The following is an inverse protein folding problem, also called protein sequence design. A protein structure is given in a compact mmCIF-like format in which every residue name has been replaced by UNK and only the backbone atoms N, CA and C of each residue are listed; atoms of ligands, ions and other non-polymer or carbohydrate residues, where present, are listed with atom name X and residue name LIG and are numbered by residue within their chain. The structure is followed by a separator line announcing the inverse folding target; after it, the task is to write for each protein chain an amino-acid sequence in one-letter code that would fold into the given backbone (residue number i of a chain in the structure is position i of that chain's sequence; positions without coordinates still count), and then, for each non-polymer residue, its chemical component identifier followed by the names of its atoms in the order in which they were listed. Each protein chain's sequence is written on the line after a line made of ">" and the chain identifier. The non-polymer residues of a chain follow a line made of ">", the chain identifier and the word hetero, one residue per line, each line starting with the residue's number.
data_IF_290977270718
#
_entry.id   IF_290977270718
#
_cell.length_a   1.000
_cell.length_b   1.000
_cell.length_c   1.000
_cell.angle_alpha   90.00
_cell.angle_beta   90.00
_cell.angle_gamma   90.00
#
_symmetry.space_group_name_H-M   'P 1'
#
loop_
_entity.id
_entity.type
_entity.pdbx_description
1 polymer ?
#
# COMPACT_ATOMS: atom_id res chain seq x y z
N UNK A 1 15.49 -24.78 49.29
CA UNK A 1 16.69 -25.06 48.41
C UNK A 1 17.61 -23.77 47.68
N UNK A 2 18.47 -23.19 48.78
CA UNK A 2 18.65 -21.81 47.59
C UNK A 2 20.00 -22.04 46.51
N UNK A 3 19.89 -21.49 45.11
CA UNK A 3 21.01 -21.19 44.84
C UNK A 3 20.92 -19.73 44.03
N UNK A 4 21.57 -18.90 44.76
CA UNK A 4 22.81 -17.92 44.45
C UNK A 4 23.32 -17.69 42.88
N UNK A 5 23.04 -16.26 42.29
CA UNK A 5 23.60 -15.66 41.74
C UNK A 5 24.69 -16.33 40.42
N UNK A 6 24.61 -15.32 39.38
CA UNK A 6 25.98 -15.26 38.91
C UNK A 6 25.57 -13.73 38.02
N UNK A 7 26.42 -12.73 38.15
CA UNK A 7 26.22 -11.50 37.50
C UNK A 7 27.55 -11.76 36.64
N UNK A 8 27.92 -11.02 35.30
CA UNK A 8 28.50 -10.85 34.54
C UNK A 8 28.33 -9.42 33.66
N UNK A 9 28.94 -8.78 34.00
CA UNK A 9 29.48 -7.44 33.73
C UNK A 9 30.20 -7.85 32.70
N UNK A 10 30.03 -7.26 31.54
CA UNK A 10 31.02 -6.87 30.01
C UNK A 10 30.88 -5.39 29.56
N UNK A 11 31.57 -4.72 29.88
CA UNK A 11 32.33 -3.55 29.19
C UNK A 11 31.93 -3.15 27.79
N UNK A 12 31.76 -1.56 27.90
CA UNK A 12 32.19 -0.64 26.36
C UNK A 12 33.40 -1.12 25.76
N UNK A 13 32.85 -0.33 24.71
CA UNK A 13 34.29 -0.46 24.01
C UNK A 13 33.50 0.91 22.76
N UNK A 14 33.82 2.22 23.75
CA UNK A 14 33.79 3.42 22.61
C UNK A 14 34.65 3.62 21.47
N UNK A 15 34.19 3.74 20.56
CA UNK A 15 35.37 4.06 19.19
C UNK A 15 34.63 5.40 18.72
N UNK A 16 35.08 6.43 18.45
CA UNK A 16 35.35 7.46 18.78
C UNK A 16 36.56 7.87 16.99
N UNK A 17 36.06 8.59 16.46
CA UNK A 17 36.53 9.56 15.46
C UNK A 17 36.80 8.88 14.01
N UNK A 18 36.63 10.02 12.94
CA UNK A 18 37.31 11.35 12.56
C UNK A 18 36.15 12.17 11.62
N UNK A 19 36.26 13.23 12.30
CA UNK A 19 36.19 14.41 11.64
C UNK A 19 37.01 14.85 10.70
N UNK A 20 36.77 14.81 8.71
CA UNK A 20 37.84 15.73 8.37
C UNK A 20 37.01 16.86 7.63
N UNK A 21 37.44 18.28 8.09
CA UNK A 21 36.98 19.61 7.50
C UNK A 21 38.37 20.01 6.78
N UNK A 22 37.69 20.67 5.57
CA UNK A 22 37.99 21.52 4.78
C UNK A 22 36.95 21.97 3.47
N UNK A 23 37.00 23.01 2.92
CA UNK A 23 37.31 24.49 2.86
C UNK A 23 36.70 25.51 2.59
N UNK A 24 36.28 26.47 2.55
CA UNK A 24 35.42 27.30 2.24
C UNK A 24 36.27 28.02 0.44
N UNK A 25 35.12 28.42 -0.31
CA UNK A 25 35.48 29.76 -0.81
C UNK A 25 33.79 30.41 -1.19
N UNK A 26 33.72 31.78 -0.67
CA UNK A 26 32.53 32.60 -1.22
C UNK A 26 32.47 33.12 -2.85
N UNK A 27 31.17 33.12 -2.73
CA UNK A 27 31.07 34.23 -3.54
C UNK A 27 29.62 34.13 -3.85
N UNK A 28 29.35 35.32 -3.37
CA UNK A 28 27.63 36.35 -3.71
C UNK A 28 27.14 36.43 -4.81
N UNK A 29 26.01 35.92 -5.88
CA UNK A 29 25.26 36.55 -6.41
C UNK A 29 23.99 36.84 -6.30
N UNK A 30 23.57 37.46 -6.08
CA UNK A 30 21.74 37.65 -5.76
C UNK A 30 21.12 37.62 -7.24
N UNK A 31 19.86 36.91 -7.60
CA UNK A 31 18.88 37.45 -8.29
C UNK A 31 18.01 36.36 -8.21
N UNK A 32 16.73 37.45 -7.79
CA UNK A 32 15.58 37.63 -8.03
C UNK A 32 14.78 35.67 -8.31
N UNK A 33 13.42 35.94 -7.21
CA UNK A 33 12.93 34.85 -7.52
C UNK A 33 11.65 34.98 -7.96
N UNK A 34 11.31 33.79 -9.23
CA UNK A 34 9.80 34.39 -9.86
C UNK A 34 9.10 33.01 -9.49
N UNK A 35 7.83 32.84 -9.05
CA UNK A 35 7.20 32.00 -8.54
C UNK A 35 7.07 31.13 -9.62
N UNK A 36 7.35 29.79 -10.11
CA UNK A 36 7.11 28.58 -10.86
C UNK A 36 5.45 28.73 -10.62
N UNK A 37 4.76 28.76 -10.77
CA UNK A 37 2.95 28.26 -10.63
C UNK A 37 3.39 26.48 -11.23
N UNK A 38 3.41 25.27 -10.33
CA UNK A 38 3.44 23.91 -11.00
C UNK A 38 2.07 23.69 -10.82
N UNK A 39 1.11 23.85 -12.13
CA UNK A 39 0.29 23.51 -12.35
C UNK A 39 0.05 22.10 -13.34
N UNK A 40 0.40 21.13 -12.72
CA UNK A 40 0.01 19.71 -12.38
C UNK A 40 -0.99 19.33 -12.34
N UNK A 41 -1.98 19.11 -13.34
CA UNK A 41 -2.99 19.12 -13.50
C UNK A 41 -2.87 17.44 -14.19
N UNK A 42 -2.50 16.58 -13.64
CA UNK A 42 -2.73 15.33 -14.00
C UNK A 42 -3.84 14.28 -14.15
N UNK A 43 -4.14 14.83 -15.31
CA UNK A 43 -5.47 14.39 -15.94
C UNK A 43 -4.78 12.90 -16.85
N UNK A 44 -5.44 11.89 -15.44
CA UNK A 44 -5.34 10.57 -16.23
C UNK A 44 -6.06 10.54 -17.25
N UNK A 45 -5.58 10.54 -18.63
CA UNK A 45 -6.29 10.24 -19.94
C UNK A 45 -7.07 8.46 -19.46
N UNK A 46 -8.11 8.02 -20.36
CA UNK A 46 -8.69 6.69 -20.08
C UNK A 46 -6.98 5.77 -20.78
N UNK A 47 -6.46 5.19 -20.19
CA UNK A 47 -5.97 4.05 -20.80
C UNK A 47 -6.74 3.31 -21.77
N UNK A 48 -6.57 3.70 -23.36
CA UNK A 48 -6.75 3.20 -23.95
C UNK A 48 -5.93 1.59 -23.82
N UNK A 49 -6.99 0.66 -24.02
CA UNK A 49 -5.80 -0.65 -24.59
C UNK A 49 -4.79 -0.95 -25.60
N UNK A 50 -4.08 -1.06 -24.89
CA UNK A 50 -2.60 -1.30 -25.70
C UNK A 50 -3.20 -2.44 -26.26
N UNK A 51 -3.32 -2.46 -27.97
CA UNK A 51 -3.25 -3.64 -28.76
C UNK A 51 -2.64 -4.55 -28.41
N UNK A 52 -3.59 -5.89 -28.00
CA UNK A 52 -2.89 -6.94 -27.79
C UNK A 52 -1.67 -7.92 -28.68
N UNK A 53 -0.54 -6.94 -28.26
CA UNK A 53 0.55 -7.13 -28.73
C UNK A 53 0.42 -9.25 -28.48
N UNK A 54 1.55 -10.13 -29.68
CA UNK A 54 1.23 -11.19 -29.59
C UNK A 54 1.58 -12.03 -28.58
N UNK A 55 0.49 -11.41 -27.41
CA UNK A 55 0.20 -12.41 -25.67
C UNK A 55 -0.29 -13.83 -26.33
N UNK A 56 0.36 -14.51 -25.94
CA UNK A 56 0.03 -16.17 -25.82
C UNK A 56 -0.84 -16.35 -24.75
N UNK A 57 -2.54 -16.37 -25.34
CA UNK A 57 -3.56 -16.70 -24.30
C UNK A 57 -3.61 -17.88 -23.90
N UNK A 58 -2.67 -18.86 -24.95
CA UNK A 58 -2.73 -20.41 -23.92
C UNK A 58 -2.11 -20.58 -22.86
N UNK A 59 -1.46 -19.70 -22.32
CA UNK A 59 -0.23 -19.50 -21.09
C UNK A 59 -1.23 -19.49 -20.04
N UNK A 60 -0.55 -20.08 -19.02
CA UNK A 60 -1.28 -20.62 -17.22
C UNK A 60 -0.81 -19.46 -17.28
N UNK A 61 -1.72 -18.15 -16.33
CA UNK A 61 -1.62 -17.02 -15.47
C UNK A 61 -1.22 -17.48 -13.80
N UNK A 62 -0.55 -17.12 -13.53
CA UNK A 62 0.35 -16.82 -12.17
C UNK A 62 -0.75 -16.08 -11.35
N UNK A 63 -1.31 -16.57 -10.37
CA UNK A 63 -1.85 -15.96 -9.46
C UNK A 63 -0.96 -15.02 -8.07
N UNK A 64 -1.08 -14.10 -8.19
CA UNK A 64 -0.25 -13.34 -6.53
C UNK A 64 -1.39 -13.25 -5.77
N UNK A 65 -1.49 -13.70 -4.45
CA UNK A 65 -2.28 -13.16 -3.28
C UNK A 65 -1.45 -12.89 -2.31
N UNK A 66 -1.93 -12.84 -1.33
CA UNK A 66 -1.83 -12.09 -0.18
C UNK A 66 -1.74 -12.97 1.34
N UNK A 67 -1.03 -12.96 2.62
CA UNK A 67 -1.06 -13.68 3.34
C UNK A 67 -2.34 -13.89 4.29
N UNK A 68 -2.43 -14.28 4.90
CA UNK A 68 -4.11 -14.18 6.03
C UNK A 68 -3.58 -13.28 6.99
N UNK A 69 -4.78 -12.43 6.75
CA UNK A 69 -4.83 -11.90 8.15
C UNK A 69 -4.92 -10.59 7.10
N UNK A 70 -4.01 -10.45 6.01
CA UNK A 70 -4.13 -8.83 4.98
C UNK A 70 -5.47 -8.47 4.93
N UNK A 71 -5.66 -7.41 5.04
CA UNK A 71 -6.83 -6.43 5.19
C UNK A 71 -7.60 -6.30 3.54
N UNK A 72 -6.58 -6.34 2.77
CA UNK A 72 -6.54 -6.06 1.06
C UNK A 72 -7.00 -7.08 0.89
N UNK A 73 -6.70 -8.66 1.31
CA UNK A 73 -7.30 -9.80 0.75
C UNK A 73 -8.47 -9.66 1.55
N UNK A 74 -8.82 -9.69 2.37
CA UNK A 74 -10.26 -9.71 2.97
C UNK A 74 -11.08 -9.29 2.28
N UNK A 75 -10.48 -7.86 1.95
CA UNK A 75 -11.46 -7.10 0.70
C UNK A 75 -11.68 -7.23 -0.37
N UNK A 76 -10.53 -7.72 -1.04
CA UNK A 76 -10.64 -8.62 -2.87
C UNK A 76 -11.30 -10.09 -2.63
N UNK A 77 -11.32 -10.71 -1.67
CA UNK A 77 -12.23 -11.86 -1.68
C UNK A 77 -13.43 -11.84 -1.89
N UNK A 78 -13.69 -10.74 -0.84
CA UNK A 78 -15.44 -10.56 -0.27
C UNK A 78 -16.20 -9.56 -1.53
N UNK A 79 -15.49 -8.79 -1.71
CA UNK A 79 -16.04 -8.22 -2.86
C UNK A 79 -16.42 -8.30 -4.44
N UNK A 80 -14.89 -9.58 -4.55
CA UNK A 80 -15.28 -10.04 -5.78
C UNK A 80 -16.07 -11.66 -5.71
N UNK A 81 -16.49 -12.26 -4.95
CA UNK A 81 -17.30 -13.09 -4.40
C UNK A 81 -16.23 -14.59 -4.53
N UNK A 82 -14.96 -14.24 -4.24
CA UNK A 82 -14.06 -15.38 -4.08
C UNK A 82 -14.38 -15.94 -2.57
N UNK A 83 -14.53 -15.46 -1.65
CA UNK A 83 -14.91 -15.58 -0.79
C UNK A 83 -16.72 -16.12 -0.64
N UNK A 84 -17.20 -17.00 -0.29
CA UNK A 84 -18.43 -17.67 -0.40
C UNK A 84 -19.16 -18.37 0.86
N UNK A 85 -20.18 -18.27 1.32
CA UNK A 85 -20.80 -18.86 2.40
C UNK A 85 -21.03 -20.02 1.74
N UNK A 86 -20.89 -21.26 2.47
CA UNK A 86 -21.25 -22.87 2.27
C UNK A 86 -22.58 -22.74 2.85
N UNK A 87 -23.34 -24.04 2.71
CA UNK A 87 -24.34 -24.61 3.10
C UNK A 87 -24.82 -24.01 4.78
N UNK A 88 -23.40 -24.43 5.50
CA UNK A 88 -23.72 -24.21 7.12
C UNK A 88 -23.37 -22.55 7.62
N UNK A 89 -23.57 -21.57 6.32
CA UNK A 89 -23.24 -20.51 6.21
C UNK A 89 -21.98 -19.76 6.72
N UNK A 90 -20.79 -20.77 6.87
CA UNK A 90 -19.38 -20.17 7.04
C UNK A 90 -18.85 -20.07 5.56
N UNK A 91 -18.14 -18.74 6.03
CA UNK A 91 -17.20 -18.27 5.06
C UNK A 91 -16.13 -18.74 4.52
N UNK A 92 -15.90 -19.17 3.00
CA UNK A 92 -14.93 -20.04 2.63
C UNK A 92 -14.28 -18.95 1.76
N UNK A 93 -12.98 -19.25 1.77
CA UNK A 93 -12.37 -18.69 0.76
C UNK A 93 -11.42 -19.28 -0.41
N UNK A 94 -12.04 -19.34 -1.63
CA UNK A 94 -12.10 -19.99 -2.91
C UNK A 94 -11.08 -19.47 -3.55
N UNK A 95 -9.77 -18.63 -2.82
CA UNK A 95 -8.70 -18.88 -3.58
C UNK A 95 -7.92 -19.97 -4.34
N UNK A 96 -7.44 -20.16 -5.32
CA UNK A 96 -6.78 -21.39 -5.56
C UNK A 96 -5.63 -21.59 -4.98
N UNK A 97 -5.01 -22.89 -4.36
CA UNK A 97 -3.94 -23.35 -3.93
C UNK A 97 -3.08 -23.13 -4.71
N UNK A 98 -2.87 -23.08 -5.75
CA UNK A 98 -1.66 -22.94 -6.34
C UNK A 98 -1.00 -21.52 -6.60
N UNK A 99 -2.01 -20.35 -5.82
CA UNK A 99 -1.37 -18.92 -5.69
C UNK A 99 -0.32 -18.44 -5.08
N UNK A 100 0.38 -17.55 -5.16
CA UNK A 100 1.78 -17.33 -5.04
C UNK A 100 1.29 -16.24 -3.70
N UNK A 101 1.99 -16.61 -2.48
CA UNK A 101 1.92 -15.61 -1.21
C UNK A 101 2.87 -15.08 -0.85
N UNK A 102 2.24 -13.43 -0.90
CA UNK A 102 2.98 -12.61 -1.39
C UNK A 102 2.88 -11.99 0.77
N UNK A 103 3.95 -11.96 1.75
CA UNK A 103 3.21 -10.61 2.81
C UNK A 103 3.62 -9.47 2.53
N UNK A 104 3.44 -8.77 1.69
CA UNK A 104 3.98 -7.59 1.99
C UNK A 104 2.85 -7.26 -0.06
N UNK A 105 2.35 -5.46 0.21
CA UNK A 105 1.79 -4.78 -0.78
C UNK A 105 3.25 -4.86 -2.10
N UNK A 106 4.59 -4.41 -1.46
CA UNK A 106 5.27 -4.31 -2.30
C UNK A 106 6.35 -5.45 -3.23
N UNK A 107 6.17 -6.58 -2.21
CA UNK A 107 6.27 -8.24 -3.17
C UNK A 107 5.00 -8.66 -3.86
N UNK A 108 3.43 -8.21 -3.75
CA UNK A 108 2.59 -8.32 -5.22
C UNK A 108 3.17 -7.63 -5.98
N UNK A 109 3.65 -6.27 -6.08
CA UNK A 109 4.08 -5.69 -7.06
C UNK A 109 5.32 -5.97 -7.86
N UNK A 110 5.85 -6.33 -6.90
CA UNK A 110 7.85 -6.80 -7.34
C UNK A 110 7.71 -8.44 -8.13
N UNK A 111 6.35 -9.14 -7.78
CA UNK A 111 6.16 -10.11 -8.32
C UNK A 111 5.59 -10.50 -10.25
N UNK A 112 4.18 -9.32 -9.59
CA UNK A 112 3.63 -9.20 -11.13
C UNK A 112 4.70 -8.11 -12.03
N UNK A 113 5.59 -7.37 -11.50
CA UNK A 113 6.80 -6.69 -12.49
C UNK A 113 7.48 -8.08 -13.07
N UNK A 114 7.83 -8.98 -12.57
CA UNK A 114 8.93 -9.93 -12.94
C UNK A 114 8.19 -11.10 -13.83
N UNK A 115 6.83 -10.98 -13.82
CA UNK A 115 6.41 -11.91 -14.95
C UNK A 115 4.87 -11.37 -15.12
N UNK A 116 5.03 -11.40 -16.88
CA UNK A 116 4.19 -11.15 -17.63
C UNK A 116 2.80 -11.71 -17.77
N UNK A 117 2.50 -13.58 -17.10
CA UNK A 117 1.41 -13.59 -17.09
C UNK A 117 0.55 -13.78 -15.77
N UNK A 118 1.82 -12.87 -14.64
CA UNK A 118 1.63 -12.78 -13.16
C UNK A 118 0.03 -11.69 -12.82
N UNK A 119 -1.10 -12.04 -12.38
CA UNK A 119 -2.14 -10.76 -11.97
C UNK A 119 -2.31 -11.01 -10.38
N UNK A 120 -2.17 -9.72 -9.61
CA UNK A 120 -2.12 -9.39 -8.40
C UNK A 120 -3.22 -8.46 -7.58
N UNK A 121 -3.26 -8.35 -6.54
CA UNK A 121 -4.45 -7.20 -6.04
C UNK A 121 -3.14 -6.22 -5.01
N UNK A 122 -3.57 -5.09 -4.96
CA UNK A 122 -2.83 -4.17 -4.14
C UNK A 122 -4.01 -3.37 -3.44
N UNK A 123 -3.46 -2.05 -2.29
CA UNK A 123 -3.98 -0.98 -2.15
C UNK A 123 -3.78 -0.22 -3.39
N UNK A 124 -4.35 0.45 -3.92
CA UNK A 124 -4.89 2.14 -4.75
C UNK A 124 -3.73 2.69 -4.58
N UNK A 125 -3.72 3.21 -3.30
CA UNK A 125 -2.21 4.07 -2.78
C UNK A 125 -0.86 3.79 -2.98
N UNK A 126 -0.49 2.35 -2.92
CA UNK A 126 0.42 1.72 -3.38
C UNK A 126 0.66 1.37 -4.90
N UNK A 127 0.00 1.84 -5.69
CA UNK A 127 0.16 1.92 -6.98
C UNK A 127 1.32 2.63 -7.87
N UNK A 128 2.26 2.29 -8.36
CA UNK A 128 2.56 2.93 -9.29
C UNK A 128 3.47 2.48 -10.65
N UNK A 129 4.06 2.73 -11.45
CA UNK A 129 4.04 3.11 -12.98
C UNK A 129 4.96 1.48 -13.26
N UNK A 130 5.66 0.79 -11.91
CA UNK A 130 5.96 -0.65 -12.23
C UNK A 130 4.98 -2.00 -12.51
N UNK A 131 3.99 -1.68 -12.34
CA UNK A 131 3.00 -2.38 -12.59
C UNK A 131 1.73 -1.93 -12.79
N UNK A 132 0.96 -2.37 -13.75
CA UNK A 132 -0.20 -2.00 -15.27
C UNK A 132 -1.61 -1.88 -14.50
N UNK A 133 -2.52 -1.73 -13.73
CA UNK A 133 -3.35 -1.28 -13.39
C UNK A 133 -4.63 -2.05 -14.38
N UNK A 134 -5.44 -2.58 -14.20
CA UNK A 134 -6.68 -3.04 -15.08
C UNK A 134 -7.67 -2.61 -14.75
N UNK A 135 -8.87 -2.20 -15.71
CA UNK A 135 -10.10 -2.09 -14.77
C UNK A 135 -11.11 -3.06 -14.53
N UNK A 136 -12.18 -2.62 -14.13
CA UNK A 136 -12.86 -3.66 -13.14
C UNK A 136 -14.10 -2.87 -13.96
N UNK A 137 -15.07 -4.04 -14.70
CA UNK A 137 -16.23 -3.87 -14.82
C UNK A 137 -16.06 -2.19 -16.33
N UNK A 138 -14.44 -2.09 -17.18
CA UNK A 138 -14.48 -0.77 -17.76
C UNK A 138 -14.56 0.23 -16.84
N UNK A 139 -14.02 0.37 -15.78
CA UNK A 139 -13.88 1.29 -15.12
C UNK A 139 -12.40 1.21 -14.14
N UNK A 140 -11.71 2.19 -14.60
CA UNK A 140 -10.24 2.39 -13.77
C UNK A 140 -10.52 2.65 -12.38
N UNK A 141 -9.48 2.24 -11.68
CA UNK A 141 -9.11 2.67 -10.25
C UNK A 141 -8.53 4.05 -9.93
N UNK A 142 -9.49 4.89 -9.48
CA UNK A 142 -9.10 6.46 -8.94
C UNK A 142 -9.68 6.97 -7.73
N UNK A 143 -9.52 7.86 -6.92
CA UNK A 143 -10.07 8.63 -6.21
C UNK A 143 -11.54 8.96 -7.10
N UNK A 144 -11.82 9.98 -7.69
CA UNK A 144 -13.05 9.92 -8.33
C UNK A 144 -13.93 8.87 -8.31
N UNK A 145 -13.66 7.78 -8.96
CA UNK A 145 -14.45 6.54 -9.23
C UNK A 145 -14.54 5.77 -7.99
N UNK A 146 -13.72 5.95 -7.26
CA UNK A 146 -13.99 5.52 -5.35
C UNK A 146 -14.91 6.39 -4.93
N UNK A 147 -14.86 7.85 -5.52
CA UNK A 147 -16.03 8.82 -4.59
C UNK A 147 -17.55 8.79 -5.21
N UNK A 148 -17.35 8.50 -6.49
CA UNK A 148 -18.70 8.62 -6.97
C UNK A 148 -19.25 6.86 -7.09
N UNK A 149 -18.59 5.74 -6.15
CA UNK A 149 -19.45 4.59 -6.44
C UNK A 149 -19.16 3.74 -7.84
N UNK A 150 -18.41 4.34 -8.93
CA UNK A 150 -18.04 3.27 -10.24
C UNK A 150 -17.53 2.34 -10.28
N UNK A 151 -16.69 2.60 -9.29
CA UNK A 151 -15.24 1.33 -9.33
C UNK A 151 -15.79 0.91 -8.13
N UNK A 152 -15.65 -0.41 -8.16
CA UNK A 152 -16.87 -1.42 -7.04
C UNK A 152 -15.97 -1.80 -6.03
N UNK A 153 -14.52 -2.45 -6.43
CA UNK A 153 -14.11 -2.95 -5.46
C UNK A 153 -13.34 -1.90 -4.58
N UNK A 154 -14.43 -0.94 -3.75
CA UNK A 154 -14.08 -0.30 -2.93
C UNK A 154 -14.61 -0.50 -1.11
N UNK A 155 -13.65 -0.34 -0.30
CA UNK A 155 -14.07 -0.44 1.12
C UNK A 155 -13.64 1.06 1.89
N UNK A 156 -14.07 1.32 3.03
CA UNK A 156 -14.17 2.41 3.80
C UNK A 156 -12.85 2.49 4.98
N UNK A 157 -12.09 2.83 5.17
CA UNK A 157 -11.38 2.37 6.37
C UNK A 157 -11.81 2.65 7.84
N UNK A 158 -11.81 1.84 8.70
CA UNK A 158 -13.00 2.00 9.91
C UNK A 158 -11.83 2.31 11.03
N UNK A 159 -12.42 3.26 11.95
CA UNK A 159 -11.52 3.14 12.91
C UNK A 159 -12.33 2.76 13.72
N UNK A 160 -11.67 1.75 15.13
CA UNK A 160 -12.11 1.19 15.96
C UNK A 160 -11.73 1.19 17.45
N UNK A 161 -12.76 1.52 18.69
CA UNK A 161 -12.36 1.84 19.60
C UNK A 161 -13.43 0.79 20.67
N UNK A 162 -12.92 0.38 21.96
CA UNK A 162 -13.73 -0.25 22.87
C UNK A 162 -14.36 0.78 23.38
N UNK A 163 -15.49 0.78 23.05
CA UNK A 163 -16.61 1.79 23.58
C UNK A 163 -16.50 2.46 23.46
N UNK A 164 -16.75 4.06 23.92
CA UNK A 164 -16.17 5.60 23.68
C UNK A 164 -14.54 5.92 24.06
N UNK A 165 -14.17 6.47 23.11
CA UNK A 165 -12.82 7.10 23.54
C UNK A 165 -12.68 7.86 24.82
N UNK A 166 -12.31 7.65 25.53
CA UNK A 166 -12.07 8.89 26.86
C UNK A 166 -10.77 9.15 27.05
N UNK A 167 -9.29 7.91 26.67
CA UNK A 167 -8.75 8.89 27.13
C UNK A 167 -8.12 9.91 25.75
N UNK A 168 -7.58 11.17 26.80
CA UNK A 168 -7.56 12.31 25.40
C UNK A 168 -6.36 12.14 24.61
N UNK A 169 -5.06 11.10 24.97
CA UNK A 169 -4.53 11.11 23.65
C UNK A 169 -5.12 10.19 22.37
N UNK A 170 -6.40 9.00 22.54
CA UNK A 170 -6.45 8.49 21.84
C UNK A 170 -7.60 9.05 21.22
N UNK A 171 -8.51 10.04 21.97
CA UNK A 171 -9.67 11.30 21.45
C UNK A 171 -8.61 12.08 20.17
N UNK A 172 -7.43 12.79 20.85
CA UNK A 172 -6.42 13.85 20.27
C UNK A 172 -5.80 13.19 18.92
N UNK A 173 -5.94 12.11 18.31
CA UNK A 173 -5.43 10.92 17.50
C UNK A 173 -6.60 10.53 16.68
N UNK A 174 -7.48 10.13 17.10
CA UNK A 174 -8.76 10.23 16.37
C UNK A 174 -9.03 11.42 15.46
N UNK A 175 -8.96 12.64 16.10
CA UNK A 175 -9.37 13.68 15.78
C UNK A 175 -8.57 13.95 14.34
N UNK A 176 -7.44 13.97 15.01
CA UNK A 176 -6.13 14.17 13.99
C UNK A 176 -6.55 13.52 12.77
N UNK A 177 -6.86 11.90 12.73
CA UNK A 177 -6.96 11.24 11.80
C UNK A 177 -7.81 11.27 10.79
N UNK A 178 -8.99 12.29 11.21
CA UNK A 178 -10.82 12.61 10.34
C UNK A 178 -10.03 14.06 10.30
N UNK A 179 -8.94 14.74 10.58
CA UNK A 179 -8.40 16.24 10.47
C UNK A 179 -8.54 16.41 8.59
N UNK A 180 -8.30 17.15 8.20
CA UNK A 180 -7.64 17.70 6.66
C UNK A 180 -6.34 17.29 6.68
N UNK A 181 -5.42 17.37 7.74
CA UNK A 181 -3.79 16.88 7.71
C UNK A 181 -4.02 15.83 7.48
N UNK A 182 -4.58 15.27 8.79
CA UNK A 182 -4.21 13.35 8.92
C UNK A 182 -4.53 12.87 7.59
N UNK A 183 -5.92 13.32 6.78
CA UNK A 183 -6.15 13.10 5.40
C UNK A 183 -5.61 12.83 4.23
N UNK A 184 -4.28 14.13 4.24
CA UNK A 184 -3.87 14.06 2.93
C UNK A 184 -2.89 12.97 2.76
N UNK A 185 -2.79 12.24 3.43
CA UNK A 185 -1.81 11.55 3.33
C UNK A 185 -2.35 10.12 2.91
N UNK A 186 -4.02 10.49 2.60
CA UNK A 186 -4.67 9.55 2.33
C UNK A 186 -5.59 9.22 0.89
N UNK A 187 -4.76 11.38 0.56
CA UNK A 187 -6.13 11.34 -0.58
C UNK A 187 -4.99 11.41 -1.85
N UNK A 188 -5.33 10.63 -2.83
CA UNK A 188 -4.42 10.72 -4.10
C UNK A 188 -5.27 11.28 -5.20
#
# INVERSE_FOLDING_TARGET
>A
MKRKSAIAAVTAAALALSLAACGSSDSAAASSAAPVESTASSEAAPAEAAPAGDFDTDQDITVISREDGSGTRGAFIELTGVEEKNADGKKVDNTTEAAAIQSSTNGVMTAVANDETAIGYISLGSLNDTVKAVTVGGVAASAETVKDGSYVLARPFNIVTNGDATDPVAVDFIAYCLSKDGQAPVSY
#
